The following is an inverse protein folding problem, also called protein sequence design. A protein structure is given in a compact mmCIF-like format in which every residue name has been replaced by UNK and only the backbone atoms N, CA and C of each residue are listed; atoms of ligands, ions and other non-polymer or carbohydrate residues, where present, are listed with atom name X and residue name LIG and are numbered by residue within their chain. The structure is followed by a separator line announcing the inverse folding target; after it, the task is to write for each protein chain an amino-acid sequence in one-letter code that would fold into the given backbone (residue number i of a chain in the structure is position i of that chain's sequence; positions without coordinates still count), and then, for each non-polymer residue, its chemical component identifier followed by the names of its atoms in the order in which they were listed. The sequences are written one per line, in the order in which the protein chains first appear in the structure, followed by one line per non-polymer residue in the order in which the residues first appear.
data_IF_059162080995
#
_entry.id   IF_059162080995
#
_cell.length_a   1.000
_cell.length_b   1.000
_cell.length_c   1.000
_cell.angle_alpha   90.00
_cell.angle_beta   90.00
_cell.angle_gamma   90.00
#
_symmetry.space_group_name_H-M   'P 1'
#
loop_
_entity.id
_entity.type
_entity.pdbx_description
1 polymer ?
#
# COMPACT_ATOMS: atom_id res chain seq x y z
N UNK A 1 -62.36 -15.27 35.04
CA UNK A 1 -62.03 -13.66 34.83
C UNK A 1 -60.35 -12.90 34.20
N UNK A 2 -60.24 -12.78 32.84
CA UNK A 2 -58.79 -12.43 32.23
C UNK A 2 -58.05 -11.77 32.87
N UNK A 3 -56.93 -11.62 33.31
CA UNK A 3 -56.40 -10.65 34.11
C UNK A 3 -55.56 -10.05 32.65
N UNK A 4 -55.57 -8.87 32.80
CA UNK A 4 -54.84 -8.14 31.39
C UNK A 4 -53.53 -8.19 31.75
N UNK A 5 -52.89 -8.42 30.99
CA UNK A 5 -50.99 -8.11 31.62
C UNK A 5 -51.20 -6.73 30.80
N UNK A 6 -50.66 -5.66 31.97
CA UNK A 6 -50.61 -4.24 31.80
C UNK A 6 -48.74 -3.80 31.44
N UNK A 7 -48.89 -4.40 29.80
CA UNK A 7 -47.27 -3.79 29.16
C UNK A 7 -47.20 -1.97 29.83
N UNK A 8 -47.35 -1.86 30.90
CA UNK A 8 -46.82 -0.64 31.71
C UNK A 8 -45.76 0.01 30.50
N UNK A 9 -45.85 0.78 29.83
CA UNK A 9 -45.43 2.06 28.92
C UNK A 9 -45.13 3.38 30.06
N UNK A 10 -44.23 2.99 30.69
CA UNK A 10 -43.70 4.39 31.81
C UNK A 10 -42.84 5.14 30.27
N UNK A 11 -43.75 6.07 29.95
CA UNK A 11 -43.31 7.46 29.42
C UNK A 11 -43.34 8.43 30.71
N UNK A 12 -42.31 8.68 31.66
CA UNK A 12 -41.61 9.61 32.06
C UNK A 12 -41.36 10.72 31.07
N UNK A 13 -41.59 11.68 30.74
CA UNK A 13 -40.98 13.31 30.24
C UNK A 13 -40.10 13.70 31.30
N UNK A 14 -38.86 13.34 31.58
CA UNK A 14 -38.22 13.31 32.08
C UNK A 14 -36.98 14.10 31.29
N UNK A 15 -36.56 15.13 31.05
CA UNK A 15 -35.44 15.87 30.83
C UNK A 15 -34.08 15.53 31.39
N UNK A 16 -33.54 14.74 32.24
CA UNK A 16 -32.63 14.26 33.11
C UNK A 16 -32.67 12.98 33.86
N UNK A 17 -32.00 11.71 33.82
CA UNK A 17 -32.16 10.83 34.29
C UNK A 17 -30.42 11.04 34.77
N UNK A 18 -30.43 10.60 35.97
CA UNK A 18 -29.40 10.47 36.55
C UNK A 18 -29.03 9.00 37.49
N UNK A 19 -28.02 7.96 36.95
CA UNK A 19 -28.31 6.55 38.01
C UNK A 19 -26.84 6.97 38.69
N UNK A 20 -26.51 7.72 40.16
CA UNK A 20 -25.27 7.07 40.57
C UNK A 20 -25.11 5.47 41.37
N UNK A 21 -23.99 5.05 40.89
CA UNK A 21 -23.76 3.97 42.17
C UNK A 21 -22.18 4.34 42.39
N UNK A 22 -22.64 4.95 43.58
CA UNK A 22 -21.60 5.74 44.28
C UNK A 22 -19.75 4.64 44.70
N UNK A 23 -20.52 3.14 45.01
CA UNK A 23 -19.50 2.22 45.31
C UNK A 23 -20.21 0.89 44.91
N UNK A 24 -21.23 0.78 43.65
CA UNK A 24 -21.78 -0.43 43.24
C UNK A 24 -21.65 -0.46 41.64
N UNK A 25 -22.26 -1.45 41.56
CA UNK A 25 -22.41 -2.39 40.00
C UNK A 25 -23.36 -2.21 39.39
N UNK A 26 -23.68 -1.07 38.45
CA UNK A 26 -24.92 -1.18 37.59
C UNK A 26 -25.42 -1.96 36.96
N UNK A 27 -26.51 -3.65 37.13
CA UNK A 27 -26.05 -3.92 36.22
C UNK A 27 -28.03 -4.40 35.23
N UNK A 28 -27.29 -4.09 33.98
CA UNK A 28 -28.34 -4.21 33.01
C UNK A 28 -28.58 -5.44 32.16
N UNK A 29 -29.61 -6.48 32.67
CA UNK A 29 -29.41 -7.51 32.18
C UNK A 29 -30.65 -7.55 31.60
N UNK A 30 -30.66 -8.22 30.11
CA UNK A 30 -32.13 -8.57 29.38
C UNK A 30 -31.76 -10.42 29.03
N UNK A 31 -32.97 -11.37 29.41
CA UNK A 31 -32.76 -12.36 29.17
C UNK A 31 -33.86 -13.47 27.79
N UNK A 32 -34.01 -12.42 27.55
CA UNK A 32 -34.70 -12.83 26.22
C UNK A 32 -33.77 -13.09 24.70
N UNK A 33 -34.24 -14.04 23.89
CA UNK A 33 -33.13 -14.22 22.77
C UNK A 33 -33.21 -12.66 21.89
N UNK A 34 -34.01 -11.84 21.65
CA UNK A 34 -34.03 -10.95 20.88
C UNK A 34 -33.63 -9.54 21.80
N UNK A 35 -32.88 -9.85 22.85
CA UNK A 35 -32.95 -8.21 23.76
C UNK A 35 -31.92 -7.20 23.25
N UNK A 36 -32.52 -5.93 23.02
CA UNK A 36 -31.90 -4.83 23.10
C UNK A 36 -31.27 -3.56 23.91
N UNK A 37 -30.48 -3.26 23.86
CA UNK A 37 -30.11 -2.12 24.66
C UNK A 37 -29.61 -0.96 24.05
N UNK A 38 -30.56 -0.18 23.56
CA UNK A 38 -30.55 1.04 22.92
C UNK A 38 -29.55 2.40 23.70
N UNK A 39 -28.35 2.51 23.48
CA UNK A 39 -27.72 4.18 23.81
C UNK A 39 -27.64 4.88 22.82
N UNK A 40 -28.52 5.91 22.81
CA UNK A 40 -28.36 7.02 22.32
C UNK A 40 -28.26 8.68 22.75
N UNK A 41 -27.13 8.81 22.46
CA UNK A 41 -26.39 10.33 22.80
C UNK A 41 -25.54 11.04 21.73
N UNK A 42 -24.92 12.23 22.10
CA UNK A 42 -24.23 12.71 21.40
C UNK A 42 -22.29 11.85 21.58
N UNK A 43 -22.25 11.59 23.09
CA UNK A 43 -21.24 10.98 23.49
C UNK A 43 -21.69 9.71 24.47
N UNK A 44 -20.97 8.67 24.40
CA UNK A 44 -20.50 7.79 25.73
C UNK A 44 -19.27 7.28 25.48
N UNK A 45 -19.09 7.58 26.88
CA UNK A 45 -17.91 7.39 27.57
C UNK A 45 -17.60 6.63 28.81
N UNK A 46 -16.30 6.74 28.83
CA UNK A 46 -16.01 5.73 30.36
C UNK A 46 -14.49 6.72 31.01
N UNK A 47 -14.71 6.99 32.10
CA UNK A 47 -13.82 8.09 31.65
C UNK A 47 -13.28 7.57 33.39
N UNK A 48 -11.99 7.06 34.04
CA UNK A 48 -11.41 6.40 35.14
C UNK A 48 -9.88 5.77 34.62
N UNK A 49 -9.11 6.49 35.92
CA UNK A 49 -7.82 5.87 35.71
C UNK A 49 -7.38 4.10 35.23
N UNK A 50 -8.83 3.72 35.90
CA UNK A 50 -8.66 2.25 35.15
C UNK A 50 -10.02 2.06 34.41
N UNK A 51 -10.08 2.36 33.21
CA UNK A 51 -11.87 1.91 32.59
C UNK A 51 -11.33 1.30 31.07
N UNK A 52 -12.64 0.48 31.05
CA UNK A 52 -12.53 -0.58 29.46
C UNK A 52 -14.06 -0.09 29.17
N UNK A 53 -14.24 -0.38 27.86
CA UNK A 53 -15.31 -1.08 27.21
C UNK A 53 -15.35 -2.02 26.81
N UNK A 54 -15.75 -3.30 27.29
CA UNK A 54 -15.73 -4.80 26.59
C UNK A 54 -17.43 -4.74 25.75
N UNK A 55 -16.79 -5.39 24.50
CA UNK A 55 -18.19 -5.90 23.94
C UNK A 55 -18.00 -7.12 23.82
N UNK A 56 -18.64 -8.38 24.06
CA UNK A 56 -18.08 -9.51 24.01
C UNK A 56 -19.74 -10.48 23.51
N UNK A 57 -19.47 -11.35 22.94
CA UNK A 57 -20.14 -12.58 22.48
C UNK A 57 -19.82 -13.85 22.75
N UNK A 58 -21.05 -14.56 23.77
CA UNK A 58 -20.11 -15.81 23.88
C UNK A 58 -20.60 -17.25 23.55
N UNK A 59 -21.18 -16.87 22.12
CA UNK A 59 -21.57 -18.05 21.18
C UNK A 59 -21.01 -18.02 20.01
N UNK A 60 -21.57 -19.27 18.97
CA UNK A 60 -20.54 -19.36 17.71
C UNK A 60 -20.34 -18.55 16.99
N UNK A 61 -21.38 -17.28 17.00
CA UNK A 61 -21.32 -16.11 15.56
C UNK A 61 -21.67 -14.80 16.49
N UNK A 62 -21.13 -14.28 17.29
CA UNK A 62 -21.26 -12.75 17.33
C UNK A 62 -20.10 -12.28 16.12
N UNK A 63 -20.60 -10.69 15.73
CA UNK A 63 -19.91 -9.65 15.18
C UNK A 63 -20.17 -8.47 16.09
N UNK A 64 -19.45 -7.42 16.18
CA UNK A 64 -19.28 -6.17 16.10
C UNK A 64 -19.72 -5.09 14.86
N UNK A 65 -20.62 -4.60 15.22
CA UNK A 65 -21.13 -3.86 13.99
C UNK A 65 -20.76 -2.11 14.20
N UNK A 66 -19.75 -1.88 13.84
CA UNK A 66 -19.31 -0.37 14.08
C UNK A 66 -19.39 0.57 12.10
N UNK A 67 -20.59 1.52 12.40
CA UNK A 67 -20.72 2.35 11.20
C UNK A 67 -21.32 3.38 11.40
N UNK A 68 -20.84 4.39 10.28
CA UNK A 68 -21.37 5.80 10.44
C UNK A 68 -22.25 5.93 8.71
N UNK A 69 -23.86 6.21 9.05
CA UNK A 69 -24.59 6.46 8.13
C UNK A 69 -24.89 7.82 7.38
N UNK A 70 -23.33 8.80 7.10
CA UNK A 70 -23.80 10.22 6.27
C UNK A 70 -23.46 10.36 5.21
N UNK A 71 -23.40 10.73 4.55
CA UNK A 71 -23.26 11.00 3.00
C UNK A 71 -21.95 12.22 3.31
N UNK A 72 -21.85 13.05 4.77
CA UNK A 72 -20.49 13.36 4.80
C UNK A 72 -19.16 12.39 4.53
N UNK A 73 -18.22 13.01 3.83
CA UNK A 73 -16.72 12.68 3.10
C UNK A 73 -15.86 12.53 4.79
N UNK A 74 -16.28 13.92 6.05
CA UNK A 74 -16.02 13.62 7.13
C UNK A 74 -16.23 12.37 8.03
N UNK A 75 -17.41 11.51 7.32
CA UNK A 75 -17.34 10.45 8.69
C UNK A 75 -16.33 9.54 8.69
N UNK A 76 -16.29 9.09 10.03
CA UNK A 76 -15.58 8.13 10.03
C UNK A 76 -15.36 6.95 11.03
N UNK A 77 -14.29 5.71 11.33
CA UNK A 77 -14.82 5.11 12.13
C UNK A 77 -13.41 5.29 13.08
N UNK A 78 -12.82 5.61 13.90
CA UNK A 78 -11.58 6.66 14.39
C UNK A 78 -10.84 6.08 16.06
N UNK A 79 -10.25 4.94 15.81
CA UNK A 79 -9.55 4.29 16.78
C UNK A 79 -7.93 4.81 16.88
N UNK A 80 -7.79 5.45 18.30
CA UNK A 80 -6.43 6.19 18.69
C UNK A 80 -5.71 6.19 19.81
N UNK A 81 -4.79 6.02 19.59
CA UNK A 81 -4.12 5.87 21.40
C UNK A 81 -2.96 7.08 21.12
N UNK A 82 -2.70 7.83 20.40
CA UNK A 82 -1.78 9.35 20.37
C UNK A 82 -1.34 9.85 22.00
N UNK A 83 -0.66 10.47 21.44
CA UNK A 83 0.11 11.26 22.33
C UNK A 83 0.81 12.90 21.76
N UNK A 84 1.29 13.58 22.47
CA UNK A 84 1.84 14.53 21.99
C UNK A 84 3.02 13.98 21.22
N UNK A 85 3.41 13.21 21.15
CA UNK A 85 4.98 12.70 20.30
C UNK A 85 5.16 11.40 19.89
N UNK A 86 3.88 10.69 19.76
CA UNK A 86 3.71 9.68 19.04
C UNK A 86 1.96 9.71 18.53
N UNK A 87 1.97 9.10 16.98
CA UNK A 87 0.64 8.99 16.44
C UNK A 87 0.53 7.33 16.52
N UNK A 88 -0.61 6.84 16.90
CA UNK A 88 -0.92 5.91 16.58
C UNK A 88 -2.73 5.47 16.61
N UNK A 89 -2.94 5.47 15.15
CA UNK A 89 -4.50 5.31 15.28
C UNK A 89 -4.61 4.48 13.79
N UNK A 90 -5.95 4.23 14.14
CA UNK A 90 -6.59 3.39 12.69
C UNK A 90 -7.74 4.13 12.62
N UNK A 91 -8.12 4.64 11.03
CA UNK A 91 -9.21 5.03 10.22
C UNK A 91 -9.60 4.44 9.32
N UNK A 92 -11.17 4.44 9.19
CA UNK A 92 -12.06 3.56 8.04
C UNK A 92 -12.82 5.07 7.71
N UNK A 93 -12.38 5.53 6.74
CA UNK A 93 -13.58 6.79 6.00
C UNK A 93 -14.11 6.53 4.70
N UNK A 94 -14.86 7.13 4.05
CA UNK A 94 -15.44 6.93 2.73
C UNK A 94 -14.76 6.84 1.95
N UNK A 95 -13.95 7.98 2.03
CA UNK A 95 -12.41 7.28 0.74
C UNK A 95 -11.01 6.70 0.64
N UNK A 96 -10.95 5.89 2.21
CA UNK A 96 -10.16 5.03 2.45
C UNK A 96 -10.13 4.51 3.77
N UNK A 97 -9.07 3.64 3.91
CA UNK A 97 -8.66 3.09 5.22
C UNK A 97 -7.40 3.31 5.32
N UNK A 98 -7.12 3.62 6.82
CA UNK A 98 -5.66 4.53 7.25
C UNK A 98 -5.64 3.87 8.48
N UNK A 99 -4.17 3.20 8.49
CA UNK A 99 -3.48 3.20 9.76
C UNK A 99 -1.83 4.10 9.51
N UNK A 100 -1.51 4.28 10.85
CA UNK A 100 -0.72 5.76 11.03
C UNK A 100 0.03 5.33 12.16
N UNK A 101 1.43 5.65 12.30
CA UNK A 101 2.38 4.80 13.81
C UNK A 101 3.65 6.00 13.45
N UNK A 102 4.05 6.20 14.87
CA UNK A 102 5.31 6.99 14.56
C UNK A 102 5.38 8.77 14.61
N UNK A 103 6.37 8.86 14.93
CA UNK A 103 7.00 10.64 15.09
C UNK A 103 5.46 11.61 14.84
N UNK A 104 4.74 11.81 15.06
CA UNK A 104 4.09 12.86 14.33
C UNK A 104 4.54 13.92 12.60
N UNK A 105 5.62 14.01 12.76
CA UNK A 105 6.41 14.79 11.19
C UNK A 105 6.89 13.89 10.34
N UNK A 106 7.11 12.78 10.95
CA UNK A 106 7.16 11.75 9.36
C UNK A 106 6.87 9.63 10.48
N UNK A 107 5.55 9.99 10.39
CA UNK A 107 4.36 8.87 10.78
C UNK A 107 5.06 7.65 9.27
N UNK A 108 5.29 6.38 10.17
CA UNK A 108 4.62 5.09 8.98
C UNK A 108 3.15 5.19 8.74
N UNK A 109 3.01 4.99 7.79
CA UNK A 109 0.90 4.92 7.15
C UNK A 109 1.28 4.14 6.26
N UNK A 110 0.38 3.31 6.51
CA UNK A 110 -0.66 2.09 5.54
C UNK A 110 -2.03 3.27 4.92
N UNK A 111 -2.38 2.66 3.60
CA UNK A 111 -2.94 3.86 3.00
C UNK A 111 -3.70 3.14 2.06
N UNK A 112 -5.22 2.69 1.62
CA UNK A 112 -5.97 2.40 0.61
C UNK A 112 -7.15 2.72 0.48
N UNK A 113 -7.25 3.29 -0.61
CA UNK A 113 -8.22 4.07 -1.90
C UNK A 113 -8.75 3.64 -2.93
N UNK A 114 -9.70 3.83 -3.62
CA UNK A 114 -10.24 3.10 -4.73
C UNK A 114 -9.24 2.84 -5.63
N UNK A 115 -8.37 3.59 -5.58
CA UNK A 115 -7.17 3.43 -6.80
C UNK A 115 -5.70 3.54 -6.53
N UNK A 116 -5.53 3.71 -5.48
CA UNK A 116 -4.18 3.65 -4.74
C UNK A 116 -4.20 2.97 -3.58
N UNK A 117 -2.96 2.04 -3.01
CA UNK A 117 -2.62 1.27 -2.11
C UNK A 117 -1.11 1.93 -1.78
N UNK A 118 -1.10 2.53 -0.58
CA UNK A 118 0.64 3.35 -0.02
C UNK A 118 1.10 2.62 1.01
N UNK A 119 2.30 1.98 1.21
CA UNK A 119 2.48 1.75 2.36
C UNK A 119 3.89 2.40 2.49
N UNK A 120 4.58 3.43 3.39
CA UNK A 120 5.20 4.51 3.37
C UNK A 120 6.02 4.78 4.63
N UNK A 121 7.05 4.73 4.62
CA UNK A 121 8.08 5.02 5.91
C UNK A 121 9.25 6.27 6.13
N UNK A 122 8.57 7.06 7.36
CA UNK A 122 9.98 7.99 6.93
C UNK A 122 9.06 9.60 6.90
N UNK A 123 9.72 10.58 6.29
CA UNK A 123 9.20 11.80 5.78
C UNK A 123 8.91 11.66 4.18
N UNK A 124 8.17 12.58 3.55
CA UNK A 124 7.47 12.66 2.17
C UNK A 124 8.85 12.72 1.46
N UNK A 125 8.93 12.31 0.13
CA UNK A 125 10.22 12.38 -0.86
C UNK A 125 11.33 11.62 -0.43
N UNK A 126 11.52 11.58 1.15
CA UNK A 126 12.87 11.43 1.57
C UNK A 126 12.53 9.72 2.31
N UNK A 127 11.57 9.55 2.22
CA UNK A 127 10.81 7.92 3.08
C UNK A 127 11.12 6.67 1.95
N UNK A 128 10.93 5.34 2.25
CA UNK A 128 11.07 4.43 1.61
C UNK A 128 9.18 4.37 1.19
N UNK A 129 8.88 3.54 -0.05
CA UNK A 129 7.72 3.27 0.19
C UNK A 129 7.08 2.44 -0.73
N UNK A 130 6.22 1.60 -0.39
CA UNK A 130 5.68 0.72 -1.96
C UNK A 130 4.08 1.33 -2.24
N UNK A 131 3.91 1.27 -3.54
CA UNK A 131 2.57 2.15 -4.08
C UNK A 131 2.14 0.96 -4.92
N UNK A 132 0.86 1.21 -5.18
CA UNK A 132 0.62 -0.31 -6.20
C UNK A 132 -1.15 0.63 -6.51
N UNK A 133 -1.07 0.45 -7.79
CA UNK A 133 -1.84 1.44 -8.54
C UNK A 133 -2.34 0.50 -9.50
N UNK A 134 -3.45 0.94 -10.13
CA UNK A 134 -4.47 -0.05 -11.35
C UNK A 134 -3.34 -0.79 -12.45
N UNK A 135 -2.44 0.03 -12.17
CA UNK A 135 -1.41 0.17 -13.98
C UNK A 135 -0.14 -0.34 -13.59
N UNK A 136 0.18 -0.07 -12.31
CA UNK A 136 1.55 -0.19 -12.09
C UNK A 136 1.95 -0.65 -10.18
N UNK A 137 3.08 -1.38 -9.95
CA UNK A 137 3.33 -1.58 -8.80
C UNK A 137 4.83 -0.84 -8.43
N UNK A 138 5.13 0.17 -7.33
CA UNK A 138 6.55 0.83 -7.18
C UNK A 138 7.20 0.63 -5.80
N UNK A 139 8.48 0.33 -5.92
CA UNK A 139 9.22 -0.03 -4.73
C UNK A 139 10.10 1.62 -4.94
N UNK A 140 9.88 2.09 -3.54
CA UNK A 140 11.20 3.30 -3.59
C UNK A 140 11.44 3.87 -2.38
N UNK A 141 12.65 3.99 -2.46
CA UNK A 141 14.02 3.96 -1.09
C UNK A 141 14.77 5.02 -1.54
N UNK A 142 14.22 5.90 -0.74
CA UNK A 142 14.64 7.10 -1.10
C UNK A 142 14.70 7.89 -2.27
N UNK A 143 14.94 9.04 -2.65
CA UNK A 143 14.85 9.93 -3.74
C UNK A 143 15.13 9.22 -5.11
N UNK A 144 16.23 8.40 -5.51
CA UNK A 144 16.89 8.03 -6.39
C UNK A 144 16.66 6.14 -7.20
N UNK A 145 16.51 5.72 -5.28
CA UNK A 145 16.23 4.38 -6.19
C UNK A 145 14.67 3.66 -6.19
N UNK A 146 14.96 2.93 -7.23
CA UNK A 146 13.19 2.69 -7.51
C UNK A 146 13.16 1.30 -8.30
N UNK A 147 11.90 0.53 -8.36
CA UNK A 147 11.74 -0.50 -8.95
C UNK A 147 10.18 -0.56 -9.34
N UNK A 148 10.07 -0.45 -10.51
CA UNK A 148 8.46 -0.43 -11.00
C UNK A 148 8.24 -1.43 -12.06
N UNK A 149 6.95 -1.92 -11.65
CA UNK A 149 6.62 -3.23 -12.48
C UNK A 149 5.56 -2.34 -13.36
N UNK A 150 5.32 -2.70 -14.48
CA UNK A 150 4.10 -2.04 -15.23
C UNK A 150 3.21 -3.36 -16.32
N UNK A 151 3.05 -3.24 -17.27
CA UNK A 151 2.15 -4.28 -18.02
C UNK A 151 3.14 -4.44 -18.87
N UNK A 152 3.89 -3.09 -19.57
CA UNK A 152 4.73 -3.15 -20.69
C UNK A 152 6.53 -3.87 -19.61
N UNK A 153 6.39 -4.34 -18.49
CA UNK A 153 7.79 -4.77 -18.12
C UNK A 153 7.90 -4.43 -16.71
N UNK A 154 9.45 -4.84 -16.50
CA UNK A 154 10.23 -4.19 -15.15
C UNK A 154 10.88 -2.83 -15.27
N UNK A 155 11.03 -1.92 -15.01
CA UNK A 155 12.08 -1.03 -14.47
C UNK A 155 12.55 -0.98 -13.48
N UNK A 156 14.01 -1.37 -13.26
CA UNK A 156 15.25 -0.61 -12.37
C UNK A 156 15.71 0.78 -12.47
N UNK A 157 15.77 1.51 -10.96
CA UNK A 157 16.53 2.67 -11.24
C UNK A 157 17.41 3.12 -10.20
N UNK A 158 18.50 3.16 -9.82
CA UNK A 158 19.22 3.64 -8.58
C UNK A 158 19.97 5.24 -9.74
N UNK A 159 19.63 6.18 -9.02
CA UNK A 159 20.80 7.53 -9.53
C UNK A 159 20.56 7.46 -11.19
N UNK A 160 21.92 7.37 -11.42
CA UNK A 160 22.21 7.80 -13.06
C UNK A 160 22.00 6.15 -13.71
N UNK A 161 21.76 5.10 -12.99
CA UNK A 161 21.41 3.78 -13.72
C UNK A 161 20.30 3.65 -13.24
N UNK A 162 19.66 2.55 -14.68
CA UNK A 162 18.37 2.49 -15.04
C UNK A 162 18.88 0.96 -15.85
N UNK A 163 17.48 0.07 -15.82
CA UNK A 163 17.33 -1.01 -16.31
C UNK A 163 15.79 -1.33 -16.50
N UNK A 164 15.61 -1.34 -17.92
CA UNK A 164 14.37 -2.16 -18.67
C UNK A 164 14.33 -3.40 -18.59
N UNK A 165 13.35 -4.33 -18.48
CA UNK A 165 13.35 -5.22 -19.47
C UNK A 165 11.72 -5.36 -19.72
N UNK A 166 11.36 -5.62 -20.98
CA UNK A 166 10.28 -5.67 -21.53
C UNK A 166 10.02 -6.30 -22.72
N UNK A 167 9.04 -6.47 -23.41
CA UNK A 167 8.55 -6.91 -24.79
C UNK A 167 9.41 -6.90 -25.67
N UNK A 168 10.24 -6.09 -25.92
CA UNK A 168 11.27 -5.78 -26.93
C UNK A 168 12.65 -6.32 -26.52
N UNK A 169 12.81 -6.67 -25.10
CA UNK A 169 14.30 -6.90 -24.39
C UNK A 169 14.58 -6.08 -23.32
N UNK A 170 15.70 -6.08 -23.39
CA UNK A 170 16.33 -5.48 -21.94
C UNK A 170 17.11 -4.35 -22.60
N UNK A 171 16.94 -3.48 -21.59
CA UNK A 171 17.73 -2.35 -21.97
C UNK A 171 18.56 -1.77 -20.64
N UNK A 172 19.67 -1.33 -20.72
CA UNK A 172 20.86 -1.02 -19.50
C UNK A 172 21.38 0.41 -19.65
N UNK A 173 21.00 1.23 -18.71
CA UNK A 173 21.40 2.92 -19.17
C UNK A 173 22.76 2.68 -17.40
N UNK A 174 23.85 3.25 -18.30
CA UNK A 174 24.78 4.14 -16.85
C UNK A 174 25.53 5.29 -17.06
N UNK A 175 24.64 6.43 -16.82
CA UNK A 175 24.90 7.49 -17.06
C UNK A 175 25.14 7.94 -19.23
N UNK A 176 26.59 8.07 -19.63
CA UNK A 176 26.27 7.67 -21.26
C UNK A 176 26.34 6.80 -21.44
N UNK A 177 26.32 5.41 -21.16
CA UNK A 177 26.70 4.21 -21.80
C UNK A 177 25.13 3.72 -21.72
N UNK A 178 24.74 3.13 -22.58
CA UNK A 178 23.54 2.53 -23.42
C UNK A 178 23.93 0.99 -23.86
N UNK A 179 23.13 -0.07 -23.50
CA UNK A 179 22.69 -1.78 -23.76
C UNK A 179 21.86 -1.98 -23.83
N UNK A 180 21.60 -2.66 -25.29
CA UNK A 180 20.09 -2.94 -25.32
C UNK A 180 20.52 -4.59 -26.13
N UNK A 181 19.92 -5.43 -25.38
CA UNK A 181 19.64 -6.69 -26.32
C UNK A 181 18.07 -7.00 -26.66
N UNK A 182 17.36 -7.28 -27.18
CA UNK A 182 16.57 -7.42 -28.02
C UNK A 182 16.72 -8.64 -29.19
N UNK A 183 15.17 -9.06 -29.61
CA UNK A 183 15.02 -10.06 -30.97
C UNK A 183 15.71 -9.88 -31.72
N UNK A 184 16.17 -9.06 -32.47
CA UNK A 184 17.00 -8.41 -33.30
C UNK A 184 18.44 -8.26 -33.34
N UNK A 185 19.07 -8.79 -32.38
CA UNK A 185 20.33 -8.22 -31.60
C UNK A 185 20.61 -7.73 -30.19
N UNK A 186 22.36 -7.54 -30.35
CA UNK A 186 22.54 -6.65 -28.91
C UNK A 186 23.52 -5.60 -29.68
N UNK A 187 22.97 -4.48 -28.77
CA UNK A 187 23.71 -3.01 -28.82
C UNK A 187 24.30 -2.98 -28.19
N UNK A 188 26.02 -2.07 -27.46
CA UNK A 188 26.33 -1.32 -26.76
C UNK A 188 26.96 -0.45 -27.31
N UNK A 189 26.85 0.83 -26.90
CA UNK A 189 27.04 2.70 -27.18
C UNK A 189 27.79 3.19 -25.87
N UNK A 190 28.79 3.76 -25.98
CA UNK A 190 29.57 4.47 -24.91
C UNK A 190 30.02 5.28 -25.46
N UNK A 191 30.18 6.80 -24.86
CA UNK A 191 30.77 7.61 -25.92
C UNK A 191 31.08 7.80 -27.16
N UNK A 192 32.65 7.24 -27.20
CA UNK A 192 33.26 7.59 -29.01
C UNK A 192 32.77 5.90 -29.69
N UNK A 193 32.47 5.26 -29.10
CA UNK A 193 32.43 3.78 -29.42
C UNK A 193 30.98 3.30 -29.62
N UNK A 194 30.34 2.43 -30.39
CA UNK A 194 29.11 1.73 -30.19
C UNK A 194 29.86 -0.09 -31.16
N UNK A 195 28.93 -1.00 -30.77
CA UNK A 195 29.29 -2.62 -31.05
C UNK A 195 27.67 -2.80 -31.26
N UNK A 196 27.32 -3.12 -32.30
CA UNK A 196 25.98 -3.89 -32.99
C UNK A 196 26.31 -5.09 -33.02
N UNK A 197 25.54 -6.04 -32.65
CA UNK A 197 26.00 -7.97 -32.81
C UNK A 197 24.30 -7.77 -33.36
N UNK A 198 24.07 -7.97 -34.76
CA UNK A 198 23.21 -8.77 -35.42
C UNK A 198 23.15 -9.83 -35.81
N UNK A 199 21.50 -10.24 -36.43
CA UNK A 199 21.83 -11.67 -37.13
C UNK A 199 22.36 -11.31 -38.82
N UNK A 200 23.05 -10.17 -38.89
CA UNK A 200 23.61 -10.18 -40.19
C UNK A 200 25.52 -10.13 -40.13
N UNK A 201 26.17 -10.19 -38.75
CA UNK A 201 27.23 -10.09 -37.91
C UNK A 201 27.34 -9.06 -37.00
N UNK A 202 28.75 -8.74 -37.16
CA UNK A 202 29.22 -7.51 -36.05
C UNK A 202 29.77 -6.49 -36.78
N UNK A 203 28.87 -5.39 -36.31
CA UNK A 203 29.59 -3.89 -36.49
C UNK A 203 30.04 -2.94 -35.22
N UNK A 204 31.17 -2.47 -35.18
CA UNK A 204 31.86 -1.82 -34.03
C UNK A 204 32.57 -0.63 -34.91
N UNK A 205 32.13 0.36 -34.22
CA UNK A 205 32.93 1.57 -34.05
C UNK A 205 33.47 2.16 -33.12
N UNK A 206 34.84 3.10 -33.63
CA UNK A 206 35.28 3.31 -32.28
C UNK A 206 36.15 4.70 -32.93
N UNK A 207 36.46 5.40 -31.66
CA UNK A 207 38.02 6.21 -32.13
C UNK A 207 38.90 5.43 -32.73
N UNK A 208 39.43 6.60 -33.69
CA UNK A 208 40.28 5.97 -35.01
C UNK A 208 41.92 6.16 -34.23
N UNK A 209 41.93 4.52 -33.13
CA UNK A 209 43.40 4.49 -32.33
C UNK A 209 43.02 3.00 -31.91
N UNK A 210 43.51 1.99 -33.07
CA UNK A 210 43.61 0.44 -32.64
C UNK A 210 42.47 -0.19 -32.17
N UNK A 211 41.93 -0.63 -33.53
CA UNK A 211 41.11 -1.42 -33.43
C UNK A 211 41.49 -2.93 -33.49
N UNK A 212 42.37 -3.69 -32.87
CA UNK A 212 42.74 -5.08 -32.94
C UNK A 212 41.75 -6.04 -32.72
N UNK A 213 40.38 -6.37 -33.88
CA UNK A 213 39.78 -7.08 -33.65
C UNK A 213 40.53 -8.22 -34.67
N UNK A 214 40.68 -9.42 -34.07
CA UNK A 214 41.33 -10.65 -33.85
C UNK A 214 40.36 -11.65 -34.32
N UNK A 215 39.57 -11.52 -35.84
CA UNK A 215 38.57 -12.88 -36.20
C UNK A 215 39.26 -13.54 -36.96
N UNK A 216 40.54 -14.56 -35.91
CA UNK A 216 40.86 -15.94 -36.23
C UNK A 216 40.35 -16.86 -35.38
N UNK A 217 39.23 -16.93 -34.77
CA UNK A 217 38.60 -17.91 -33.76
C UNK A 217 37.82 -18.86 -34.76
N UNK A 218 36.34 -18.72 -35.08
CA UNK A 218 35.70 -19.40 -35.45
C UNK A 218 34.10 -18.87 -36.81
N UNK A 219 34.82 -18.54 -37.93
CA UNK A 219 34.05 -18.14 -39.08
C UNK A 219 34.09 -19.49 -39.88
N UNK A 220 34.96 -20.88 -39.14
CA UNK A 220 35.28 -21.69 -40.65
C UNK A 220 34.70 -22.55 -40.48
N UNK A 221 33.75 -22.73 -40.58
CA UNK A 221 32.19 -24.07 -40.56
C UNK A 221 31.11 -23.26 -41.17
N UNK A 222 31.18 -22.62 -42.59
CA UNK A 222 30.22 -22.78 -43.47
C UNK A 222 30.01 -21.60 -44.29
N UNK A 223 30.71 -22.32 -45.37
CA UNK A 223 30.46 -21.81 -46.84
C UNK A 223 31.60 -21.84 -47.67
N UNK A 224 31.44 -23.12 -48.80
CA UNK A 224 32.19 -23.20 -49.60
C UNK A 224 32.60 -24.61 -49.05
N UNK A 225 32.47 -25.60 -49.89
CA UNK A 225 31.91 -26.36 -50.82
C UNK A 225 30.97 -27.31 -51.10
N UNK A 226 29.43 -27.54 -52.30
CA UNK A 226 30.02 -28.10 -53.59
C UNK A 226 28.72 -27.16 -54.06
N UNK A 227 29.63 -27.55 -55.06
CA UNK A 227 28.76 -27.09 -56.65
C UNK A 227 29.63 -27.03 -57.56
N UNK A 228 29.07 -28.62 -58.45
CA UNK A 228 30.33 -29.50 -59.15
C UNK A 228 28.75 -30.26 -59.16
#
# INVERSE_FOLDING_TARGET
MPVKTASERLVQVCTQFEVNATDGVVHISSTGEDSTLLLSGAIIEACSTHSSIGIHSNGDAGFINLSTTSDSTNSCIYLSASSSTLISRCEVKPNGICLAHGNPLSPGIIYMSDGNMLLSMGPSLIGSSISLKPDSITLQVGPLTSLTLTADGIVLASGVTKMALGVQGIKEELGPITRSLGLMGHSLAAAESAVDVTLLGVNAKGPTGSFAFNATGQLSALLLTESA
#
